data_IF_876476655894
#
_entry.id   IF_876476655894
#
_cell.length_a   1.000
_cell.length_b   1.000
_cell.length_c   1.000
_cell.angle_alpha   90.00
_cell.angle_beta   90.00
_cell.angle_gamma   90.00
#
_symmetry.space_group_name_H-M   'P 1'
#
loop_
_entity.id
_entity.type
_entity.pdbx_description
1 polymer ?
#
# COMPACT_ATOMS: atom_id res chain seq x y z
N UNK A 1 23.36 0.84 9.71
CA UNK A 1 23.71 0.92 8.07
C UNK A 1 21.98 1.37 7.43
N UNK A 2 22.74 2.25 6.10
CA UNK A 2 21.35 3.00 5.70
C UNK A 2 20.84 1.96 4.66
N UNK A 3 19.67 2.14 4.96
CA UNK A 3 18.66 1.06 4.16
C UNK A 3 18.59 1.84 2.87
N UNK A 4 18.11 0.80 1.52
CA UNK A 4 18.00 1.49 0.43
C UNK A 4 16.51 2.07 0.58
N UNK A 5 15.84 1.98 1.30
CA UNK A 5 14.22 2.93 1.60
C UNK A 5 14.65 4.01 1.89
N UNK A 6 15.82 4.32 2.89
CA UNK A 6 16.32 5.32 3.60
C UNK A 6 16.93 6.17 2.47
N UNK A 7 17.84 5.46 1.61
CA UNK A 7 18.61 6.18 0.45
C UNK A 7 17.45 6.74 -0.51
N UNK A 8 16.51 6.11 -0.99
CA UNK A 8 15.32 6.47 -2.07
C UNK A 8 14.87 8.12 -1.03
N UNK A 9 14.54 7.53 0.00
CA UNK A 9 13.77 9.28 0.85
C UNK A 9 14.58 10.50 0.62
N UNK A 10 16.26 9.97 1.08
CA UNK A 10 17.22 11.12 0.83
C UNK A 10 17.01 11.88 -0.38
N UNK A 11 16.91 11.03 -1.76
CA UNK A 11 17.03 11.18 -2.75
C UNK A 11 15.76 11.67 -3.51
N UNK A 12 14.99 11.22 -3.13
CA UNK A 12 13.54 12.17 -3.69
C UNK A 12 13.55 13.37 -2.68
N UNK A 13 14.20 13.80 -1.28
CA UNK A 13 13.87 15.51 -1.09
C UNK A 13 15.54 16.28 -1.75
N UNK A 14 16.42 15.28 -2.51
CA UNK A 14 17.26 15.71 -3.28
C UNK A 14 16.55 16.59 -4.62
N UNK A 15 15.71 15.76 -4.90
CA UNK A 15 14.97 15.63 -6.21
C UNK A 15 13.53 16.97 -6.07
N UNK A 16 13.66 18.08 -5.14
CA UNK A 16 12.22 18.30 -4.71
C UNK A 16 11.61 17.82 -4.16
N UNK A 17 11.14 16.74 -3.91
CA UNK A 17 10.08 15.97 -3.02
C UNK A 17 9.99 16.46 -1.54
N UNK A 18 8.66 17.08 -1.09
CA UNK A 18 8.57 17.47 0.34
C UNK A 18 7.92 15.67 0.92
N UNK A 19 7.79 15.88 2.15
CA UNK A 19 7.17 14.56 2.75
C UNK A 19 5.71 14.24 2.32
N UNK A 20 5.09 13.42 2.41
CA UNK A 20 3.49 13.41 1.68
C UNK A 20 2.84 14.01 2.94
N UNK A 21 3.22 13.66 4.36
CA UNK A 21 2.41 14.53 4.99
C UNK A 21 2.52 16.10 5.16
N UNK A 22 3.25 16.64 4.41
CA UNK A 22 3.27 18.04 4.39
C UNK A 22 2.30 18.85 3.16
N UNK A 23 1.60 17.56 2.10
CA UNK A 23 0.72 17.75 1.54
C UNK A 23 -0.40 19.13 1.84
N UNK A 24 -1.02 20.43 1.39
CA UNK A 24 -2.05 20.35 1.84
C UNK A 24 -3.34 20.22 2.03
N UNK A 25 -3.20 19.02 1.02
CA UNK A 25 -4.81 18.22 1.13
C UNK A 25 -4.57 16.82 2.23
N UNK A 26 -3.58 17.06 3.03
CA UNK A 26 -3.19 16.02 4.22
C UNK A 26 -4.18 15.79 4.83
N UNK A 27 -4.95 16.99 5.32
CA UNK A 27 -5.84 16.63 6.47
C UNK A 27 -7.25 15.78 5.75
N UNK A 28 -7.53 15.48 4.71
CA UNK A 28 -8.54 14.27 3.85
C UNK A 28 -8.07 13.42 4.65
N UNK A 29 -6.78 12.89 4.71
CA UNK A 29 -6.29 11.73 5.08
C UNK A 29 -5.61 11.05 6.68
N UNK A 30 -4.83 12.40 7.35
CA UNK A 30 -4.23 12.16 8.33
C UNK A 30 -4.86 12.89 9.33
N UNK A 31 -4.82 12.94 10.55
CA UNK A 31 -5.14 13.88 11.85
C UNK A 31 -3.54 13.90 12.27
N UNK A 32 -2.73 15.12 12.08
CA UNK A 32 -1.89 15.57 12.98
C UNK A 32 -2.61 15.57 14.84
N UNK A 33 -1.51 15.26 16.13
CA UNK A 33 -1.90 15.21 17.13
C UNK A 33 -0.62 16.55 18.01
N UNK A 34 -1.07 17.77 18.06
CA UNK A 34 -0.22 18.24 18.14
C UNK A 34 0.35 18.67 19.04
N UNK A 35 -0.72 18.01 20.12
CA UNK A 35 -0.54 18.29 21.75
C UNK A 35 0.73 16.63 21.65
N UNK A 36 0.41 16.03 21.26
CA UNK A 36 1.52 14.83 21.10
C UNK A 36 2.86 14.76 20.83
N UNK A 37 3.10 16.04 20.23
CA UNK A 37 4.38 16.35 18.72
C UNK A 37 5.67 17.05 20.10
N UNK A 38 6.67 17.09 20.46
CA UNK A 38 7.67 17.19 20.94
C UNK A 38 7.79 18.84 20.36
N UNK A 39 7.67 19.61 21.46
CA UNK A 39 7.60 21.41 21.40
C UNK A 39 8.42 21.83 20.43
N UNK A 40 9.70 21.33 19.81
CA UNK A 40 10.91 22.21 19.02
C UNK A 40 10.66 21.46 17.48
N UNK A 41 9.82 20.14 17.24
CA UNK A 41 9.91 19.49 16.08
C UNK A 41 8.27 19.67 15.64
N UNK A 42 7.16 20.96 16.10
CA UNK A 42 6.03 20.65 15.70
C UNK A 42 6.56 21.27 13.97
N UNK A 43 7.62 22.54 13.96
CA UNK A 43 7.37 22.89 12.60
C UNK A 43 7.84 22.09 11.40
N UNK A 44 8.03 20.71 11.35
CA UNK A 44 8.12 19.65 10.94
C UNK A 44 6.86 19.18 10.38
N UNK A 45 6.03 19.05 10.90
CA UNK A 45 4.30 18.90 10.72
C UNK A 45 3.61 20.10 10.07
N UNK A 46 4.38 20.97 9.75
CA UNK A 46 3.40 22.29 8.63
C UNK A 46 3.30 21.70 7.57
N UNK A 47 2.25 22.36 6.92
CA UNK A 47 1.73 21.91 5.72
C UNK A 47 2.57 23.38 4.41
N UNK A 48 2.89 22.71 3.28
CA UNK A 48 2.92 23.10 2.38
C UNK A 48 2.45 24.43 1.78
N UNK A 49 2.94 25.65 1.10
CA UNK A 49 1.94 26.19 0.66
C UNK A 49 1.33 25.79 -0.83
N UNK A 50 0.06 25.39 -1.21
CA UNK A 50 -0.34 25.14 -2.57
C UNK A 50 0.52 25.67 -3.92
N UNK A 51 0.96 26.82 -3.65
CA UNK A 51 1.53 27.21 -4.61
C UNK A 51 3.11 26.27 -4.94
N UNK A 52 3.84 25.85 -3.60
CA UNK A 52 5.30 25.14 -3.66
C UNK A 52 4.88 23.96 -3.76
N UNK A 53 3.69 22.96 -3.97
CA UNK A 53 3.58 21.69 -4.44
C UNK A 53 3.03 21.09 -5.45
N UNK A 54 3.78 21.07 -6.46
CA UNK A 54 2.75 20.12 -7.80
C UNK A 54 2.97 18.69 -7.17
N UNK A 55 1.69 18.18 -6.88
CA UNK A 55 1.45 17.23 -7.18
C UNK A 55 0.83 16.01 -8.65
N UNK A 56 1.00 16.53 -9.56
CA UNK A 56 1.12 15.79 -10.88
C UNK A 56 0.44 15.34 -10.83
N UNK A 57 -0.89 15.17 -10.52
CA UNK A 57 -1.72 14.59 -10.31
C UNK A 57 -2.45 13.42 -9.73
N UNK A 58 -1.07 12.82 -8.84
CA UNK A 58 -0.74 12.03 -8.12
C UNK A 58 -1.74 11.84 -6.89
N UNK A 59 -2.54 11.10 -6.60
CA UNK A 59 -3.44 11.03 -5.26
C UNK A 59 -2.80 10.94 -4.20
N UNK A 60 -2.90 11.39 -2.68
CA UNK A 60 -2.21 10.71 -1.57
C UNK A 60 -1.85 9.47 -1.27
N UNK A 61 -0.76 9.45 -0.71
CA UNK A 61 -0.08 7.77 -0.98
C UNK A 61 0.34 7.34 0.75
N UNK A 62 -0.42 6.95 1.27
CA UNK A 62 -0.06 6.32 2.63
C UNK A 62 1.11 6.03 3.09
N UNK A 63 1.25 4.93 1.74
CA UNK A 63 2.27 4.06 1.41
C UNK A 63 3.50 4.69 1.21
N UNK A 64 3.77 6.14 1.11
CA UNK A 64 5.17 6.74 0.23
C UNK A 64 6.26 6.51 1.02
N UNK A 65 6.83 6.45 0.67
CA UNK A 65 8.31 6.43 1.04
C UNK A 65 8.32 7.60 1.74
N UNK A 66 8.37 8.74 1.19
CA UNK A 66 8.14 10.78 1.73
C UNK A 66 7.22 10.70 2.78
N UNK A 67 6.00 9.94 3.21
CA UNK A 67 5.40 9.84 4.37
C UNK A 67 5.88 9.36 5.67
N UNK A 68 5.93 10.31 6.63
CA UNK A 68 6.48 10.09 8.61
C UNK A 68 5.24 8.76 8.86
N UNK A 69 6.35 8.50 10.08
CA UNK A 69 5.93 7.22 10.95
C UNK A 69 4.92 8.04 11.43
N UNK A 70 3.83 6.97 12.22
CA UNK A 70 2.76 7.40 12.67
C UNK A 70 2.97 7.95 14.27
N UNK A 71 4.27 7.45 14.50
CA UNK A 71 5.11 8.13 16.14
C UNK A 71 6.25 9.17 16.02
N UNK A 72 6.39 9.42 14.83
CA UNK A 72 7.54 10.62 14.18
C UNK A 72 7.90 11.97 15.18
N UNK A 73 8.17 11.97 16.05
CA UNK A 73 9.06 13.52 16.63
C UNK A 73 7.74 13.31 17.81
N UNK A 74 7.33 12.22 18.39
CA UNK A 74 6.86 12.38 19.65
C UNK A 74 7.11 12.79 20.76
N UNK A 75 6.63 14.12 21.93
CA UNK A 75 7.08 14.07 23.04
C UNK A 75 7.26 13.26 24.29
N UNK A 76 6.87 12.01 24.16
CA UNK A 76 6.75 10.89 24.86
C UNK A 76 6.99 9.79 24.29
N UNK A 77 7.75 8.56 24.70
CA UNK A 77 7.70 7.26 23.78
C UNK A 77 5.91 6.53 23.61
N UNK A 78 6.19 6.03 22.82
CA UNK A 78 4.70 5.60 21.57
C UNK A 78 3.68 5.99 21.39
N UNK A 79 3.62 7.50 21.84
CA UNK A 79 2.38 8.33 21.46
C UNK A 79 2.24 8.29 19.66
N UNK A 80 1.06 8.79 19.48
CA UNK A 80 0.80 8.85 17.94
C UNK A 80 1.10 9.92 18.06
N UNK A 81 1.52 10.61 17.39
CA UNK A 81 1.50 11.98 16.61
C UNK A 81 0.95 12.31 15.18
N UNK A 82 0.12 10.71 14.47
CA UNK A 82 0.04 11.12 13.00
C UNK A 82 -0.94 10.02 13.07
N UNK A 83 -2.24 9.62 13.56
CA UNK A 83 -3.46 9.48 12.79
C UNK A 83 -3.96 8.77 11.42
N UNK A 84 -4.37 8.20 11.28
CA UNK A 84 -4.99 7.53 9.92
C UNK A 84 -5.90 7.71 9.84
N UNK A 85 -6.49 8.56 8.99
CA UNK A 85 -8.78 8.44 9.66
C UNK A 85 -9.01 6.77 9.47
N UNK A 86 -8.81 6.14 8.14
CA UNK A 86 -9.35 4.56 8.72
C UNK A 86 -8.45 3.99 9.68
N UNK A 87 -8.04 3.63 10.20
CA UNK A 87 -7.54 2.86 11.35
C UNK A 87 -6.71 1.69 10.81
N UNK A 88 -7.48 1.13 9.53
CA UNK A 88 -6.61 -0.25 8.79
C UNK A 88 -5.24 0.25 8.07
N UNK A 89 -5.40 1.74 7.87
CA UNK A 89 -3.84 2.31 7.43
C UNK A 89 -2.66 2.68 8.41
N UNK A 90 -3.28 2.41 9.53
CA UNK A 90 -2.41 3.20 10.49
C UNK A 90 -1.08 2.29 10.69
N UNK A 91 -0.73 1.47 9.94
CA UNK A 91 0.48 0.74 9.92
C UNK A 91 1.14 0.68 8.50
N UNK A 92 0.58 1.33 7.73
CA UNK A 92 0.82 1.67 6.22
C UNK A 92 2.10 3.02 6.36
N UNK A 93 1.92 3.67 7.19
CA UNK A 93 2.54 5.14 6.91
C UNK A 93 4.18 5.18 7.55
N UNK A 94 4.74 5.42 6.68
CA UNK A 94 6.42 5.68 7.63
C UNK A 94 7.00 4.49 7.26
N UNK A 95 6.62 3.50 5.84
CA UNK A 95 7.46 2.54 5.37
C UNK A 95 8.42 2.95 5.00
N UNK A 96 9.63 2.05 5.02
CA UNK A 96 11.05 2.29 4.82
C UNK A 96 11.95 1.63 3.59
N UNK A 97 10.84 0.54 3.01
CA UNK A 97 11.61 -0.38 2.30
C UNK A 97 11.89 0.24 1.07
N UNK A 98 10.87 0.89 0.00
CA UNK A 98 10.89 0.42 -0.93
C UNK A 98 10.10 2.19 -1.65
N UNK A 99 10.58 3.19 -2.52
CA UNK A 99 8.95 3.60 -3.52
C UNK A 99 8.10 3.23 -3.18
N UNK A 100 7.01 3.93 -3.33
CA UNK A 100 5.76 3.47 -3.65
C UNK A 100 5.26 3.55 -5.36
N UNK A 101 4.07 2.95 -5.77
CA UNK A 101 4.02 3.02 -7.25
C UNK A 101 4.27 4.51 -7.41
N UNK A 102 2.97 5.36 -6.65
CA UNK A 102 2.57 6.98 -7.28
C UNK A 102 4.23 7.21 -6.69
N UNK A 103 5.29 6.86 -5.67
CA UNK A 103 6.60 8.07 -5.56
C UNK A 103 7.22 8.13 -7.24
N UNK A 104 7.04 6.80 -7.88
CA UNK A 104 7.41 6.79 -8.73
C UNK A 104 7.05 7.17 -10.07
N UNK A 105 5.60 7.56 -9.39
CA UNK A 105 4.97 7.89 -10.64
C UNK A 105 5.10 9.66 -10.98
N UNK A 106 4.65 10.15 -9.87
CA UNK A 106 4.95 11.69 -9.43
C UNK A 106 6.29 11.93 -10.04
N UNK A 107 7.36 11.31 -9.71
CA UNK A 107 8.57 11.37 -10.19
C UNK A 107 8.62 11.68 -11.81
N UNK A 108 7.96 10.46 -12.30
CA UNK A 108 8.00 10.49 -13.83
C UNK A 108 7.00 11.49 -14.21
N UNK A 109 6.08 12.14 -13.89
CA UNK A 109 5.41 12.94 -14.58
C UNK A 109 5.88 14.44 -14.35
N UNK A 110 7.11 14.47 -13.18
CA UNK A 110 7.50 15.75 -13.24
C UNK A 110 9.09 15.89 -13.84
N UNK A 111 10.00 14.95 -14.39
CA UNK A 111 10.77 14.38 -14.66
C UNK A 111 10.86 13.48 -15.96
N UNK A 112 9.94 13.12 -16.99
CA UNK A 112 9.49 11.75 -17.42
C UNK A 112 8.40 11.94 -18.59
N UNK A 113 7.62 13.62 -18.32
CA UNK A 113 6.56 13.17 -18.23
C UNK A 113 6.45 13.14 -20.54
N UNK A 114 7.14 13.81 -21.32
CA UNK A 114 7.46 13.98 -22.56
C UNK A 114 8.59 13.10 -23.24
N UNK A 115 9.16 11.74 -22.79
CA UNK A 115 10.20 11.17 -22.86
C UNK A 115 9.34 9.97 -23.70
N UNK A 116 8.04 9.54 -24.25
CA UNK A 116 7.48 8.60 -24.69
C UNK A 116 6.92 9.65 -25.62
N UNK A 117 6.37 9.88 -26.42
CA UNK A 117 5.86 10.32 -27.83
C UNK A 117 4.53 9.86 -28.03
N UNK A 118 4.18 8.58 -27.14
CA UNK A 118 2.51 7.61 -27.43
C UNK A 118 2.07 6.98 -26.19
N UNK A 119 1.10 7.58 -25.70
CA UNK A 119 0.54 7.13 -24.81
C UNK A 119 -0.04 5.45 -25.05
N UNK A 120 0.01 4.34 -24.02
CA UNK A 120 -0.13 3.46 -23.78
C UNK A 120 -1.35 3.27 -22.98
N UNK A 121 -2.50 2.13 -23.43
CA UNK A 121 -3.46 2.36 -22.77
C UNK A 121 -3.42 1.16 -21.56
N UNK A 122 -2.72 1.56 -20.64
CA UNK A 122 -2.09 0.67 -19.16
C UNK A 122 -3.85 0.79 -18.34
N UNK A 123 -3.67 -0.18 -17.75
CA UNK A 123 -4.83 -1.04 -16.94
C UNK A 123 -4.68 -0.58 -15.46
N UNK A 124 -5.20 -0.47 -14.64
CA UNK A 124 -5.03 -0.80 -13.04
C UNK A 124 -4.00 0.44 -12.16
N UNK A 125 -4.18 1.27 -12.84
CA UNK A 125 -3.65 2.22 -12.50
C UNK A 125 -2.05 2.42 -13.12
N UNK A 126 -1.61 1.47 -13.76
CA UNK A 126 -0.29 1.72 -15.01
C UNK A 126 -0.34 2.68 -15.90
N UNK A 127 0.44 3.08 -16.11
CA UNK A 127 1.16 4.39 -16.60
C UNK A 127 2.11 3.69 -17.99
N UNK A 128 2.36 4.83 -18.86
CA UNK A 128 3.29 4.38 -20.00
C UNK A 128 5.19 4.38 -19.65
N UNK A 129 5.58 3.44 -19.40
CA UNK A 129 6.90 3.35 -18.62
C UNK A 129 7.93 4.24 -19.64
N UNK A 130 8.57 5.61 -18.97
CA UNK A 130 9.05 6.70 -19.77
C UNK A 130 10.79 5.56 -20.17
N UNK A 131 11.38 4.78 -19.61
CA UNK A 131 12.24 4.69 -19.95
C UNK A 131 12.47 3.19 -20.93
N UNK A 132 10.71 2.91 -21.06
CA UNK A 132 10.61 1.66 -22.34
C UNK A 132 8.72 1.81 -22.92
N UNK A 133 8.81 2.69 -23.64
CA UNK A 133 7.76 3.36 -24.52
C UNK A 133 6.91 2.43 -25.14
N UNK A 134 7.37 1.27 -24.93
CA UNK A 134 6.51 0.39 -25.45
C UNK A 134 5.48 -0.32 -24.76
N UNK A 135 5.90 -0.55 -23.42
CA UNK A 135 5.13 -1.26 -22.47
C UNK A 135 4.76 -0.40 -21.04
N UNK A 136 3.94 -0.71 -20.27
CA UNK A 136 2.99 0.22 -19.01
C UNK A 136 4.06 -0.20 -18.21
N UNK A 137 4.36 0.39 -17.18
CA UNK A 137 4.57 0.13 -15.87
C UNK A 137 3.32 -0.03 -14.80
N UNK A 138 3.80 -1.20 -13.99
CA UNK A 138 2.31 -1.72 -13.35
C UNK A 138 2.44 -1.70 -11.89
N UNK A 139 0.94 -0.99 -11.27
CA UNK A 139 1.45 -1.63 -9.94
C UNK A 139 1.89 -2.31 -9.51
N UNK A 140 2.29 -2.38 -8.19
CA UNK A 140 2.51 -3.73 -7.47
C UNK A 140 1.44 -5.03 -7.39
N UNK A 141 1.68 -6.45 -7.71
CA UNK A 141 0.50 -6.74 -8.10
C UNK A 141 -0.16 -7.31 -9.53
N UNK A 142 0.26 -6.60 -10.62
CA UNK A 142 0.21 -6.77 -11.63
C UNK A 142 1.53 -6.79 -13.15
N UNK A 143 1.22 -7.32 -14.08
CA UNK A 143 2.67 -7.61 -14.80
C UNK A 143 1.52 -7.91 -16.24
N UNK A 144 2.73 -7.80 -17.31
CA UNK A 144 1.63 -7.58 -18.52
C UNK A 144 2.28 -6.77 -19.61
N UNK A 145 2.17 -6.35 -20.78
CA UNK A 145 1.86 -5.28 -21.54
C UNK A 145 1.76 -4.32 -21.00
N UNK A 146 0.23 -4.36 -20.67
CA UNK A 146 -0.76 -3.44 -20.52
C UNK A 146 -1.23 -3.37 -19.21
N UNK A 147 -0.01 -4.17 -17.97
CA UNK A 147 -0.53 -4.38 -16.72
C UNK A 147 -2.10 -5.30 -16.62
N UNK A 148 -2.85 -5.89 -17.69
CA UNK A 148 -3.94 -6.98 -17.61
C UNK A 148 -3.88 -8.23 -17.01
N UNK A 149 -2.38 -8.45 -16.44
CA UNK A 149 -1.76 -9.75 -15.75
C UNK A 149 -2.11 -10.00 -14.44
N UNK A 150 -2.07 -10.55 -13.57
CA UNK A 150 -2.22 -11.13 -12.37
C UNK A 150 -0.31 -10.97 -12.27
N UNK A 151 0.16 -10.47 -11.04
CA UNK A 151 1.44 -11.40 -10.85
C UNK A 151 2.07 -12.52 -10.42
N UNK A 152 2.46 -13.12 -11.24
CA UNK A 152 2.40 -14.87 -10.37
C UNK A 152 3.20 -14.38 -9.22
N UNK A 153 3.26 -15.80 -8.44
CA UNK A 153 3.78 -15.77 -7.35
C UNK A 153 5.01 -16.26 -6.64
N UNK A 154 5.91 -15.93 -6.35
CA UNK A 154 7.13 -16.04 -6.57
C UNK A 154 7.99 -16.26 -4.84
N UNK A 155 8.66 -17.57 -5.02
CA UNK A 155 8.90 -18.37 -4.08
C UNK A 155 7.79 -18.88 -3.31
N UNK A 156 6.82 -19.60 -4.38
CA UNK A 156 5.55 -20.20 -3.90
C UNK A 156 4.10 -20.14 -5.23
N UNK A 157 3.92 -21.70 -4.87
CA UNK A 157 2.85 -21.23 -6.18
C UNK A 157 1.64 -21.05 -5.15
N UNK A 158 0.96 -19.63 -5.52
CA UNK A 158 0.07 -18.81 -4.89
C UNK A 158 -0.43 -17.83 -5.90
N UNK A 159 -1.29 -17.14 -5.24
CA UNK A 159 -2.01 -15.69 -6.29
C UNK A 159 -3.13 -16.08 -7.15
N UNK A 160 -2.94 -14.99 -8.38
CA UNK A 160 -3.94 -15.22 -9.75
C UNK A 160 -5.07 -14.76 -9.58
N UNK A 161 -6.45 -14.82 -10.38
CA UNK A 161 -7.13 -14.44 -10.67
C UNK A 161 -8.16 -15.36 -10.10
N UNK A 162 -8.78 -15.11 -8.85
CA UNK A 162 -10.20 -15.41 -8.09
C UNK A 162 -11.42 -14.95 -8.32
N UNK A 163 -12.08 -15.47 -9.36
CA UNK A 163 -14.01 -15.64 -9.26
C UNK A 163 -14.44 -15.94 -7.58
N UNK A 164 -15.06 -14.70 -7.14
CA UNK A 164 -15.95 -15.03 -6.14
C UNK A 164 -17.15 -15.28 -6.09
N UNK A 165 -17.97 -16.17 -5.65
CA UNK A 165 -19.54 -16.05 -5.56
C UNK A 165 -20.10 -15.60 -4.40
N UNK A 166 -21.32 -15.92 -4.30
CA UNK A 166 -22.00 -15.63 -2.39
C UNK A 166 -21.34 -16.94 -1.42
N UNK A 167 -20.76 -17.63 -1.97
CA UNK A 167 -20.15 -18.69 -1.18
C UNK A 167 -18.65 -18.29 -0.64
N UNK A 168 -18.74 -18.52 0.90
CA UNK A 168 -17.31 -18.36 1.05
C UNK A 168 -16.42 -18.85 0.77
N UNK A 169 -15.34 -18.69 0.08
CA UNK A 169 -14.00 -19.06 -0.68
C UNK A 169 -12.82 -18.97 0.14
N UNK A 170 -12.05 -19.82 0.53
CA UNK A 170 -11.15 -19.62 1.29
C UNK A 170 -9.39 -19.32 0.94
N UNK A 171 -8.78 -18.30 1.16
CA UNK A 171 -7.31 -17.74 0.37
C UNK A 171 -6.12 -17.99 1.67
N UNK A 172 -5.23 -18.35 1.68
CA UNK A 172 -3.98 -18.34 2.52
C UNK A 172 -2.75 -17.89 2.31
N UNK A 173 -2.01 -17.71 3.33
CA UNK A 173 -0.24 -17.57 2.71
C UNK A 173 -0.57 -18.96 2.49
N UNK A 174 0.86 -19.10 1.99
CA UNK A 174 1.89 -20.12 1.69
C UNK A 174 1.66 -21.38 2.49
N UNK A 175 1.73 -22.44 2.45
CA UNK A 175 1.78 -23.58 3.65
C UNK A 175 1.06 -23.63 4.80
N UNK A 176 -0.08 -22.47 5.01
CA UNK A 176 -0.75 -22.41 5.84
C UNK A 176 -1.32 -23.97 6.13
N UNK A 177 -1.38 -24.78 7.48
CA UNK A 177 -1.56 -23.93 8.93
C UNK A 177 -0.35 -24.03 9.38
N UNK A 178 1.03 -24.87 8.41
CA UNK A 178 2.54 -24.75 8.41
C UNK A 178 2.91 -23.20 8.17
N UNK A 179 3.77 -22.91 9.03
CA UNK A 179 4.35 -21.24 8.36
C UNK A 179 5.41 -21.42 7.30
N UNK A 180 5.10 -20.20 6.50
CA UNK A 180 5.49 -19.42 5.28
C UNK A 180 6.85 -19.35 5.53
N UNK A 181 7.67 -18.97 4.32
CA UNK A 181 9.08 -19.10 4.02
C UNK A 181 9.21 -17.15 3.64
N UNK A 182 10.62 -16.58 4.18
CA UNK A 182 11.18 -15.54 3.66
C UNK A 182 11.19 -15.48 2.24
N UNK A 183 10.94 -13.93 1.51
CA UNK A 183 11.04 -14.04 0.01
C UNK A 183 9.94 -14.31 -0.84
N UNK A 184 8.58 -15.13 0.17
CA UNK A 184 7.61 -15.05 -0.59
C UNK A 184 6.69 -14.40 -1.19
N UNK A 185 6.31 -14.30 -1.96
CA UNK A 185 5.54 -13.55 -2.80
C UNK A 185 3.90 -13.69 -3.50
N UNK A 186 2.65 -13.31 -3.07
CA UNK A 186 1.55 -13.48 -3.76
C UNK A 186 0.28 -12.66 -4.15
N UNK A 187 -0.06 -12.40 -5.25
CA UNK A 187 -0.89 -11.50 -5.25
C UNK A 187 -2.18 -11.88 -5.82
N UNK A 188 -3.33 -11.73 -5.29
CA UNK A 188 -4.57 -12.24 -5.63
C UNK A 188 -5.73 -10.91 -5.81
N UNK A 189 -6.39 -11.30 -7.98
CA UNK A 189 -7.13 -10.22 -8.18
C UNK A 189 -8.26 -10.89 -7.59
N UNK A 190 -9.14 -10.79 -6.10
CA UNK A 190 -10.48 -11.18 -6.47
C UNK A 190 -11.40 -10.31 -7.24
N UNK A 191 -12.57 -10.90 -7.86
CA UNK A 191 -13.70 -10.26 -8.83
C UNK A 191 -15.11 -11.01 -8.44
N UNK A 192 -15.62 -10.06 -8.30
CA UNK A 192 -17.00 -10.32 -7.77
C UNK A 192 -17.60 -10.47 -9.21
N UNK A 193 -18.86 -10.94 -9.11
CA UNK A 193 -20.13 -10.94 -10.30
C UNK A 193 -20.45 -8.95 -10.73
N UNK A 194 -20.91 -8.87 -12.06
CA UNK A 194 -21.57 -7.33 -12.56
C UNK A 194 -22.00 -7.07 -11.16
N UNK A 195 -21.57 -5.93 -10.80
CA UNK A 195 -22.84 -4.84 -9.71
C UNK A 195 -22.33 -5.02 -8.60
N UNK A 196 -21.74 -6.31 -7.70
CA UNK A 196 -21.74 -6.94 -6.77
C UNK A 196 -20.12 -6.36 -6.51
N UNK A 197 -19.51 -6.46 -5.07
CA UNK A 197 -18.44 -5.96 -3.87
C UNK A 197 -17.95 -7.21 -3.54
N UNK A 198 -16.82 -7.36 -3.62
CA UNK A 198 -15.81 -8.24 -3.34
C UNK A 198 -16.06 -7.77 -1.20
N UNK A 199 -15.84 -9.12 -0.50
CA UNK A 199 -16.12 -9.14 0.76
C UNK A 199 -14.90 -9.88 1.30
N UNK A 200 -13.94 -9.18 2.09
CA UNK A 200 -12.76 -9.93 2.38
C UNK A 200 -12.43 -10.39 4.29
N UNK A 201 -12.21 -10.90 4.97
CA UNK A 201 -12.66 -11.20 6.58
C UNK A 201 -11.29 -12.42 7.20
N UNK A 202 -10.48 -11.84 7.53
CA UNK A 202 -9.42 -12.75 8.31
C UNK A 202 -10.30 -13.50 9.51
N UNK A 203 -9.80 -15.57 9.58
CA UNK A 203 -9.83 -15.54 10.43
C UNK A 203 -8.90 -16.96 10.79
N UNK A 204 -9.30 -17.29 12.14
CA UNK A 204 -8.07 -18.03 12.76
C UNK A 204 -6.90 -17.43 13.18
N UNK A 205 -5.43 -18.32 13.12
CA UNK A 205 -4.78 -17.08 13.58
C UNK A 205 -3.77 -16.79 12.31
N UNK A 206 -3.15 -15.22 12.77
CA UNK A 206 -2.46 -14.23 12.11
C UNK A 206 -1.59 -13.72 13.15
N UNK A 207 -0.17 -14.12 11.88
CA UNK A 207 1.09 -13.67 12.46
C UNK A 207 1.96 -13.12 11.22
N UNK A 208 2.10 -12.04 11.67
CA UNK A 208 2.92 -11.49 9.97
C UNK A 208 4.35 -10.92 10.88
N UNK A 209 5.41 -10.46 10.19
CA UNK A 209 6.28 -9.64 11.78
C UNK A 209 6.27 -8.38 11.20
N UNK A 210 6.23 -7.81 12.13
CA UNK A 210 5.92 -6.31 12.39
C UNK A 210 6.64 -5.62 13.42
N UNK A 211 6.99 -4.06 13.35
CA UNK A 211 8.26 -3.24 14.89
C UNK A 211 6.75 -2.85 15.24
N UNK A 212 6.16 -3.29 16.76
CA UNK A 212 5.16 -2.77 17.39
C UNK A 212 5.20 -1.48 18.05
N UNK A 213 6.86 -0.95 17.97
CA UNK A 213 6.66 -0.20 18.86
C UNK A 213 6.76 1.22 17.92
N UNK A 214 7.21 1.27 16.65
CA UNK A 214 7.05 1.94 15.12
C UNK A 214 5.59 1.64 14.79
N UNK A 215 4.51 0.82 14.98
CA UNK A 215 3.33 0.50 14.42
C UNK A 215 3.43 0.56 12.61
N UNK A 216 4.50 -0.48 12.34
CA UNK A 216 5.17 -0.46 11.03
C UNK A 216 4.81 -2.21 10.85
N UNK A 217 4.28 -2.51 10.01
CA UNK A 217 4.56 -3.72 9.07
C UNK A 217 6.13 -4.15 8.49
N UNK A 218 6.71 -5.16 8.48
CA UNK A 218 7.43 -5.75 7.89
C UNK A 218 7.35 -6.35 6.86
N UNK A 219 6.73 -7.89 7.32
CA UNK A 219 6.09 -8.76 6.15
C UNK A 219 4.44 -8.10 6.27
N UNK A 220 3.85 -8.31 5.18
CA UNK A 220 2.18 -7.59 5.68
C UNK A 220 1.30 -8.41 4.63
N UNK A 221 0.06 -8.30 4.65
CA UNK A 221 -0.69 -8.58 3.68
C UNK A 221 -1.23 -7.13 3.51
N UNK A 222 -1.44 -6.94 2.16
CA UNK A 222 -1.66 -5.65 2.18
C UNK A 222 -3.41 -5.63 1.11
N UNK A 223 -4.63 -4.92 1.59
CA UNK A 223 -5.57 -5.23 0.59
C UNK A 223 -5.70 -3.68 0.11
N UNK A 224 -5.90 -3.41 -1.18
CA UNK A 224 -6.55 -2.60 -1.46
C UNK A 224 -7.54 -2.75 -2.46
N UNK A 225 -8.48 -2.05 -1.92
CA UNK A 225 -10.02 -2.08 -1.76
C UNK A 225 -10.60 -0.69 -2.86
N UNK A 226 -9.63 0.06 -3.23
CA UNK A 226 -10.30 1.01 -3.97
C UNK A 226 -10.61 0.98 -5.33
N UNK A 227 -10.66 1.51 -6.07
CA UNK A 227 -10.71 2.47 -7.66
C UNK A 227 -9.55 2.40 -8.59
N UNK A 228 -8.02 2.37 -8.19
CA UNK A 228 -7.03 2.91 -8.14
C UNK A 228 -5.92 1.96 -7.57
N UNK A 229 -5.44 1.12 -7.93
CA UNK A 229 -4.74 -0.32 -7.74
C UNK A 229 -3.32 0.79 -7.19
N UNK A 230 -3.04 2.10 -7.94
CA UNK A 230 -1.74 2.41 -8.06
C UNK A 230 -1.57 2.83 -6.71
N UNK A 231 -2.29 3.13 -5.96
CA UNK A 231 -2.23 3.76 -4.41
C UNK A 231 -2.00 2.30 -3.08
N UNK A 232 -1.29 2.61 -2.32
CA UNK A 232 -1.12 1.74 -1.47
C UNK A 232 -1.95 1.60 -0.27
N UNK A 233 -2.32 0.24 0.13
CA UNK A 233 -3.48 -0.23 -0.06
C UNK A 233 -3.23 -0.31 2.18
N UNK A 234 -4.39 -1.22 2.63
CA UNK A 234 -3.93 -1.19 4.22
C UNK A 234 -3.30 -2.56 4.54
N UNK A 235 -2.44 -2.15 5.40
CA UNK A 235 -1.22 -3.16 5.69
C UNK A 235 -1.42 -3.93 7.11
N UNK A 236 -1.39 -5.61 6.92
CA UNK A 236 -2.13 -6.43 8.07
C UNK A 236 -0.56 -6.87 8.41
N UNK A 237 -0.44 -6.55 9.96
CA UNK A 237 0.78 -7.42 10.36
C UNK A 237 0.77 -7.57 11.78
N UNK A 238 1.65 -8.07 12.49
CA UNK A 238 1.51 -8.72 14.01
C UNK A 238 0.83 -9.59 14.15
N UNK A 239 0.79 -10.14 15.10
CA UNK A 239 0.01 -11.30 16.02
C UNK A 239 -1.49 -10.50 16.61
N UNK A 240 -2.29 -11.26 16.09
CA UNK A 240 -3.64 -10.93 16.41
C UNK A 240 -4.72 -11.02 14.97
N UNK A 241 -6.04 -11.19 14.84
CA UNK A 241 -6.49 -11.62 13.59
C UNK A 241 -7.46 -10.41 13.95
N UNK A 242 -7.00 -9.58 12.59
CA UNK A 242 -7.82 -8.62 12.25
C UNK A 242 -9.26 -8.47 12.33
N UNK A 243 -10.27 -7.96 13.18
CA UNK A 243 -11.39 -7.90 12.95
C UNK A 243 -12.38 -7.10 12.57
N UNK A 244 -11.76 -6.27 11.19
CA UNK A 244 -12.81 -5.50 10.46
C UNK A 244 -12.60 -6.62 9.51
N UNK A 245 -13.75 -6.57 8.57
CA UNK A 245 -14.03 -6.95 7.20
C UNK A 245 -13.85 -5.98 6.04
N UNK A 246 -13.11 -6.02 5.33
CA UNK A 246 -12.80 -5.20 4.34
C UNK A 246 -13.79 -5.58 2.81
N UNK A 247 -14.29 -4.00 2.46
CA UNK A 247 -15.25 -4.06 1.48
C UNK A 247 -15.02 -3.39 0.07
N UNK A 248 -14.82 -3.78 -1.26
CA UNK A 248 -14.13 -3.29 -2.59
C UNK A 248 -15.42 -2.36 -2.77
N UNK A 249 -14.85 -1.07 -3.17
CA UNK A 249 -15.27 0.11 -3.88
C UNK A 249 -15.35 -0.15 -5.29
N UNK A 250 -15.10 -1.55 -5.85
CA UNK A 250 -15.86 -1.88 -7.30
C UNK A 250 -16.06 -3.36 -7.26
N UNK A 251 -16.27 -4.02 -8.04
CA UNK A 251 -16.41 -5.28 -8.84
C UNK A 251 -14.81 -6.15 -8.53
N UNK A 252 -13.94 -5.87 -8.10
CA UNK A 252 -12.65 -6.20 -7.31
C UNK A 252 -11.87 -5.61 -6.31
N UNK A 253 -11.43 -7.11 -6.23
CA UNK A 253 -9.94 -6.69 -4.97
C UNK A 253 -8.73 -6.73 -4.94
N UNK A 254 -7.78 -6.14 -4.80
CA UNK A 254 -6.16 -6.45 -4.86
C UNK A 254 -5.80 -6.94 -3.34
N UNK A 255 -5.16 -8.20 -3.41
CA UNK A 255 -4.59 -8.61 -2.04
C UNK A 255 -3.29 -8.99 -2.74
N UNK A 256 -2.20 -8.45 -1.75
CA UNK A 256 -0.90 -8.91 -1.73
C UNK A 256 -0.60 -9.36 -0.37
N UNK A 257 0.43 -10.46 -0.83
CA UNK A 257 1.35 -11.03 0.24
C UNK A 257 2.48 -11.12 0.44
N UNK A 258 3.39 -10.78 1.28
CA UNK A 258 4.98 -9.96 1.06
C UNK A 258 5.75 -10.43 2.16
N UNK A 259 6.38 -11.97 2.26
CA UNK A 259 7.05 -11.79 3.56
C UNK A 259 8.95 -11.64 3.43
N UNK A 260 9.29 -10.19 3.09
CA UNK A 260 10.41 -9.98 2.71
C UNK A 260 11.71 -10.15 4.31
N UNK A 261 11.11 -9.97 5.26
CA UNK A 261 11.99 -10.40 6.55
C UNK A 261 12.36 -11.49 7.56
N UNK A 262 11.00 -12.80 7.20
CA UNK A 262 11.16 -13.64 8.00
C UNK A 262 9.99 -14.72 7.99
N UNK A 263 10.01 -15.54 7.88
CA UNK A 263 8.91 -16.80 8.25
C UNK A 263 8.04 -16.49 9.22
N UNK A 264 6.74 -17.02 9.40
CA UNK A 264 5.93 -17.02 10.80
C UNK A 264 4.60 -17.51 10.20
N UNK A 265 3.45 -17.86 11.45
CA UNK A 265 2.42 -18.43 11.05
C UNK A 265 1.80 -18.42 9.89
N UNK A 266 1.52 -17.28 9.45
CA UNK A 266 0.83 -16.63 8.33
C UNK A 266 -0.72 -15.99 8.53
N UNK A 267 -1.18 -16.31 7.47
CA UNK A 267 -3.34 -15.87 7.69
C UNK A 267 -3.67 -17.29 6.79
N UNK A 268 -4.89 -16.93 7.05
CA UNK A 268 -6.52 -17.49 6.39
C UNK A 268 -7.32 -16.48 6.49
N UNK A 269 -7.99 -16.03 5.08
CA UNK A 269 -9.25 -15.64 5.04
C UNK A 269 -10.17 -15.67 4.46
N UNK A 270 -10.87 -15.26 4.01
CA UNK A 270 -12.27 -15.84 3.44
C UNK A 270 -13.08 -14.70 2.81
N UNK A 271 -13.31 -15.00 1.67
CA UNK A 271 -14.30 -13.93 0.37
C UNK A 271 -15.13 -14.58 -0.30
N UNK A 272 -16.00 -13.43 -0.45
CA UNK A 272 -17.26 -13.68 -0.63
C UNK A 272 -17.67 -12.43 -1.95
N UNK A 273 -18.63 -12.51 -2.84
CA UNK A 273 -19.36 -11.45 -3.04
C UNK A 273 -21.16 -11.23 -2.37
N UNK A 274 -20.90 -9.89 -2.34
CA UNK A 274 -21.90 -9.34 -1.82
C UNK A 274 -22.45 -8.54 -2.61
N UNK A 275 -23.82 -8.11 -2.45
CA UNK A 275 -24.93 -6.82 -3.46
C UNK A 275 -24.18 -5.59 -3.11
N UNK A 276 -24.14 -4.85 -4.19
CA UNK A 276 -23.83 -3.49 -3.68
C UNK A 276 -25.35 -3.12 -3.20
N UNK A 277 -24.78 -2.70 -1.59
CA UNK A 277 -26.24 -1.50 -0.58
C UNK A 277 -25.78 -0.24 -1.00
N UNK A 278 -25.68 0.42 -1.51
CA UNK A 278 -26.24 1.85 -1.76
C UNK A 278 -26.46 2.60 -0.55
#
# INVERSE_FOLDING_TARGET
MMTLGVIAHEVAHALGFWHEQSRPDRDYYVKVRWENIDRDSKGQFLKEQPADVDNGGVPYDLGSIMHYRSKAFARYDDLFTMNTYISDYQRTIGQRDQLSFNDIRLMNNIYCKDTCSRKLPCQRGGYTDPRRCDRCRCPDGFTGQYCEQVMPGYGADCGGRVQVGHTWTRITSPGYPAEFREGQECSWLLVAPPGQHVQLQFYGEFEMYCKVRHSLCMDYVEIRNSTDFANTGMRYCCFGTPHSSVVSATEDMLVLFRSFYRGGKGFQAQVRAIPHTG
#
